data_IF_784791628941
#
_entry.id   IF_784791628941
#
_cell.length_a   1.000
_cell.length_b   1.000
_cell.length_c   1.000
_cell.angle_alpha   90.00
_cell.angle_beta   90.00
_cell.angle_gamma   90.00
#
_symmetry.space_group_name_H-M   'P 1'
#
loop_
_entity.id
_entity.type
_entity.pdbx_description
1 polymer ?
#
# COMPACT_ATOMS: atom_id res chain seq x y z
N UNK A 1 53.66 -23.64 31.74
CA UNK A 1 52.28 -24.19 31.51
C UNK A 1 51.46 -23.34 30.85
N UNK A 2 51.12 -23.66 29.16
CA UNK A 2 50.31 -23.05 28.63
C UNK A 2 48.90 -23.08 28.67
N UNK A 3 47.87 -21.82 28.77
CA UNK A 3 46.44 -21.95 28.56
C UNK A 3 46.36 -21.67 27.67
N UNK A 4 45.58 -22.37 26.67
CA UNK A 4 45.12 -22.38 25.40
C UNK A 4 43.68 -21.31 26.32
N UNK A 5 43.83 -20.05 25.23
CA UNK A 5 42.71 -19.08 24.50
C UNK A 5 42.30 -19.38 23.35
N UNK A 6 41.19 -20.52 23.07
CA UNK A 6 40.45 -20.82 21.63
C UNK A 6 39.30 -19.84 21.45
N UNK A 7 39.73 -18.55 20.85
CA UNK A 7 38.94 -17.54 20.18
C UNK A 7 37.97 -18.32 19.14
N UNK A 8 36.86 -18.65 19.25
CA UNK A 8 35.96 -19.05 18.79
C UNK A 8 34.82 -17.74 17.96
N UNK A 9 35.55 -16.93 17.02
CA UNK A 9 34.97 -15.92 16.12
C UNK A 9 34.48 -16.44 15.05
N UNK A 10 33.09 -17.23 15.40
CA UNK A 10 32.74 -17.21 14.19
C UNK A 10 31.52 -15.93 14.03
N UNK A 11 32.29 -15.66 13.07
CA UNK A 11 31.63 -14.45 12.03
C UNK A 11 30.83 -14.88 10.64
N UNK A 12 29.54 -15.33 11.11
CA UNK A 12 29.11 -15.82 10.42
C UNK A 12 28.52 -15.02 8.92
N UNK A 13 28.95 -14.90 8.06
CA UNK A 13 28.69 -13.95 6.66
C UNK A 13 27.24 -13.72 6.35
N UNK A 14 27.00 -12.33 7.08
CA UNK A 14 25.47 -11.78 6.20
C UNK A 14 25.47 -12.18 5.09
N UNK A 15 23.82 -13.00 4.69
CA UNK A 15 24.23 -13.58 3.71
C UNK A 15 23.70 -12.06 2.47
N UNK A 16 24.15 -12.36 1.10
CA UNK A 16 23.80 -10.88 0.39
C UNK A 16 22.60 -10.68 0.60
N UNK A 17 22.02 -9.15 0.99
CA UNK A 17 20.85 -9.05 0.90
C UNK A 17 20.56 -9.08 -0.73
N UNK A 18 19.27 -9.33 -0.87
CA UNK A 18 18.54 -9.41 -2.42
C UNK A 18 18.25 -8.01 -2.68
N UNK A 19 18.67 -7.18 -2.83
CA UNK A 19 18.23 -5.28 -3.24
C UNK A 19 16.98 -5.39 -4.29
N UNK A 20 16.98 -6.49 -5.08
CA UNK A 20 15.60 -6.57 -5.72
C UNK A 20 14.23 -6.88 -5.07
N UNK A 21 14.39 -8.04 -4.41
CA UNK A 21 13.50 -8.59 -3.40
C UNK A 21 13.16 -7.22 -2.30
N UNK A 22 14.36 -7.00 -1.64
CA UNK A 22 13.62 -5.61 -0.90
C UNK A 22 13.35 -4.61 -1.40
N UNK A 23 13.17 -4.00 -2.72
CA UNK A 23 12.82 -2.99 -3.49
C UNK A 23 11.20 -3.27 -3.51
N UNK A 24 10.92 -4.89 -3.95
CA UNK A 24 9.94 -5.27 -4.19
C UNK A 24 8.92 -5.24 -2.83
N UNK A 25 9.16 -5.45 -1.65
CA UNK A 25 8.74 -5.36 -0.32
C UNK A 25 8.49 -3.67 0.13
N UNK A 26 9.35 -2.59 -0.23
CA UNK A 26 9.47 -1.05 -0.32
C UNK A 26 8.36 -0.32 -1.10
N UNK A 27 7.96 -1.76 -2.36
CA UNK A 27 6.85 -0.76 -2.65
C UNK A 27 5.23 -1.48 -2.52
N UNK A 28 5.63 -2.85 -2.56
CA UNK A 28 4.44 -3.61 -2.11
C UNK A 28 3.91 -2.84 -0.51
N UNK A 29 4.74 -2.30 0.66
CA UNK A 29 4.38 -2.36 2.01
C UNK A 29 3.67 -0.13 1.52
N UNK A 30 4.51 0.33 0.63
CA UNK A 30 3.79 1.90 0.16
C UNK A 30 2.71 1.34 -0.55
N UNK A 31 2.57 0.33 -1.18
CA UNK A 31 1.25 0.17 -2.02
C UNK A 31 0.03 -0.11 -0.91
N UNK A 32 0.64 -0.89 -0.15
CA UNK A 32 -0.84 -1.52 1.08
C UNK A 32 -0.78 0.02 1.98
N UNK A 33 0.54 0.38 2.35
CA UNK A 33 -0.05 2.08 3.13
C UNK A 33 -0.96 2.75 1.92
N UNK A 34 -0.85 3.04 0.78
CA UNK A 34 -1.28 4.26 0.58
C UNK A 34 -3.04 3.32 0.39
N UNK A 35 -3.18 2.34 -0.32
CA UNK A 35 -4.49 1.25 -1.04
C UNK A 35 -5.27 1.50 0.44
N UNK A 36 -5.21 1.29 2.14
CA UNK A 36 -5.75 2.18 3.27
C UNK A 36 -6.41 3.40 2.84
N UNK A 37 -5.95 4.15 2.36
CA UNK A 37 -6.75 5.50 2.43
C UNK A 37 -7.88 5.35 1.45
N UNK A 38 -7.68 4.40 1.03
CA UNK A 38 -9.36 4.64 -0.84
C UNK A 38 -10.65 4.38 -0.16
N UNK A 39 -10.61 3.60 1.09
CA UNK A 39 -12.03 3.25 1.42
C UNK A 39 -12.30 4.29 2.39
N UNK A 40 -11.68 5.44 3.11
CA UNK A 40 -11.84 6.33 3.83
C UNK A 40 -12.13 7.21 2.90
N UNK A 41 -11.52 7.58 1.80
CA UNK A 41 -11.92 8.24 1.11
C UNK A 41 -12.95 8.53 0.09
N UNK A 42 -13.64 7.03 -0.33
CA UNK A 42 -14.77 6.36 -0.66
C UNK A 42 -15.60 7.38 0.25
N UNK A 43 -16.09 6.78 1.20
CA UNK A 43 -16.85 6.59 2.23
C UNK A 43 -16.88 8.63 2.87
N UNK A 44 -15.63 8.84 2.62
CA UNK A 44 -16.24 10.12 3.28
C UNK A 44 -16.98 11.39 2.08
N UNK A 45 -16.23 10.68 1.18
CA UNK A 45 -16.86 11.59 -0.23
C UNK A 45 -18.32 10.83 -0.55
N UNK A 46 -18.92 9.93 -0.22
CA UNK A 46 -20.25 9.13 -0.55
C UNK A 46 -20.87 10.10 0.84
N UNK A 47 -20.58 10.69 2.01
CA UNK A 47 -21.19 10.92 3.15
C UNK A 47 -21.29 12.55 3.06
N UNK A 48 -20.13 12.95 1.78
CA UNK A 48 -20.10 14.45 1.74
C UNK A 48 -21.60 15.01 0.32
N UNK A 49 -21.73 14.00 -0.50
CA UNK A 49 -23.02 13.67 -1.54
C UNK A 49 -23.75 13.53 -0.71
N UNK A 50 -24.18 12.87 -0.06
CA UNK A 50 -25.14 12.78 0.96
C UNK A 50 -25.95 14.02 1.88
N UNK A 51 -24.56 14.70 2.38
CA UNK A 51 -25.05 15.77 3.60
C UNK A 51 -25.10 17.13 2.12
N UNK A 52 -24.82 17.48 1.24
CA UNK A 52 -24.61 18.05 -0.23
C UNK A 52 -26.67 17.98 -0.35
N UNK A 53 -26.63 16.73 -0.76
CA UNK A 53 -28.15 16.81 -1.42
C UNK A 53 -29.26 17.12 -0.12
N UNK A 54 -29.08 16.58 0.73
CA UNK A 54 -30.01 17.34 2.28
C UNK A 54 -29.79 18.73 2.28
N UNK A 55 -28.35 19.25 2.38
CA UNK A 55 -28.80 20.79 2.46
C UNK A 55 -29.87 21.41 1.06
N UNK A 56 -28.99 20.76 -0.17
CA UNK A 56 -30.17 21.42 -1.58
C UNK A 56 -31.61 20.93 -1.10
N UNK A 57 -32.03 19.80 -0.66
CA UNK A 57 -33.37 19.72 -0.71
C UNK A 57 -33.97 20.43 0.61
N UNK A 58 -33.64 20.96 1.76
CA UNK A 58 -34.24 21.48 2.72
C UNK A 58 -34.02 23.24 2.48
N UNK A 59 -34.18 23.38 1.64
CA UNK A 59 -34.29 25.14 0.82
C UNK A 59 -34.23 26.24 1.49
N UNK A 60 -33.12 26.08 2.51
CA UNK A 60 -32.57 27.12 2.80
C UNK A 60 -32.13 28.46 2.08
N UNK A 61 -32.51 29.21 2.46
CA UNK A 61 -32.23 30.45 1.60
C UNK A 61 -31.03 30.99 1.26
N UNK A 62 -31.07 32.41 0.48
CA UNK A 62 -29.56 32.87 -0.48
C UNK A 62 -28.12 33.04 0.41
N UNK A 63 -28.60 32.72 1.30
CA UNK A 63 -27.29 32.62 2.76
C UNK A 63 -26.68 31.03 2.58
N UNK A 64 -25.84 30.55 1.25
CA UNK A 64 -25.55 29.71 0.78
C UNK A 64 -24.31 28.68 2.06
N UNK A 65 -24.53 27.49 2.39
CA UNK A 65 -24.09 26.71 3.36
C UNK A 65 -22.38 26.96 3.41
N UNK A 66 -21.88 27.45 2.30
CA UNK A 66 -20.49 27.63 1.89
C UNK A 66 -19.59 28.15 2.55
N UNK A 67 -19.45 28.26 3.88
CA UNK A 67 -18.52 28.92 4.38
C UNK A 67 -18.12 27.40 6.06
N UNK A 68 -18.96 26.61 6.32
CA UNK A 68 -18.73 25.42 6.88
C UNK A 68 -18.22 24.45 6.81
N UNK A 69 -18.57 24.21 5.40
CA UNK A 69 -18.04 23.22 4.74
C UNK A 69 -16.57 23.29 4.07
N UNK A 70 -16.36 24.00 3.83
CA UNK A 70 -15.23 24.53 2.85
C UNK A 70 -13.55 23.95 3.73
N UNK A 71 -14.09 24.19 4.95
CA UNK A 71 -12.34 23.21 5.31
C UNK A 71 -12.55 21.53 5.47
N UNK A 72 -13.27 21.29 5.78
CA UNK A 72 -13.57 19.78 5.67
C UNK A 72 -13.73 18.99 3.82
N UNK A 73 -13.99 19.93 3.17
CA UNK A 73 -13.86 19.83 1.81
C UNK A 73 -12.75 19.91 1.23
N UNK A 74 -11.71 21.07 1.72
CA UNK A 74 -10.50 21.12 1.42
C UNK A 74 -9.54 19.87 2.21
N UNK A 75 -9.77 19.53 3.46
CA UNK A 75 -8.90 18.55 3.74
C UNK A 75 -9.54 17.29 3.15
N UNK A 76 -10.55 16.89 2.86
CA UNK A 76 -10.71 15.79 1.88
C UNK A 76 -9.98 16.01 0.52
N UNK A 77 -9.67 17.44 -0.15
CA UNK A 77 -9.57 17.43 -1.47
C UNK A 77 -7.65 17.16 -1.30
N UNK A 78 -7.10 17.89 0.11
CA UNK A 78 -5.83 17.41 0.29
C UNK A 78 -4.98 16.23 0.90
N UNK A 79 -5.93 15.44 1.48
CA UNK A 79 -6.28 13.69 1.39
C UNK A 79 -6.30 12.80 0.14
N UNK A 80 -7.36 13.33 -0.59
CA UNK A 80 -7.39 12.69 -2.21
C UNK A 80 -5.90 12.89 -2.90
N UNK A 81 -5.42 14.36 -2.52
CA UNK A 81 -4.21 15.11 -3.54
C UNK A 81 -3.12 13.57 -2.86
N UNK A 82 -2.38 13.83 -1.40
CA UNK A 82 -1.76 13.06 -0.96
C UNK A 82 -1.61 11.93 -1.51
N UNK A 83 -2.91 11.46 -1.47
CA UNK A 83 -2.84 9.62 -1.92
C UNK A 83 -2.36 9.39 -3.64
N UNK A 84 -3.07 10.27 -4.68
CA UNK A 84 -3.11 10.49 -6.15
C UNK A 84 -1.21 10.69 -6.33
N UNK A 85 -0.79 11.37 -5.22
CA UNK A 85 0.95 11.92 -5.68
C UNK A 85 1.67 10.26 -4.81
N UNK A 86 1.05 9.58 -3.91
CA UNK A 86 1.79 8.05 -3.29
C UNK A 86 2.17 7.30 -4.57
N UNK A 87 0.60 7.46 -4.69
CA UNK A 87 0.01 6.22 -6.07
C UNK A 87 0.95 6.80 -7.32
N UNK A 88 1.18 7.68 -7.61
CA UNK A 88 2.00 8.26 -8.70
C UNK A 88 3.24 7.88 -8.39
N UNK A 89 4.15 8.37 -6.95
CA UNK A 89 5.63 7.93 -6.75
C UNK A 89 5.60 6.17 -6.83
N UNK A 90 4.72 5.41 -6.26
CA UNK A 90 4.98 4.25 -6.22
C UNK A 90 4.88 3.42 -7.30
N UNK A 91 4.11 4.15 -8.64
CA UNK A 91 4.41 3.99 -10.02
C UNK A 91 5.59 4.30 -10.27
N UNK A 92 6.24 5.80 -10.28
CA UNK A 92 7.63 5.77 -10.50
C UNK A 92 9.16 4.91 -9.67
N UNK A 93 8.87 4.75 -8.25
CA UNK A 93 9.52 3.48 -8.06
C UNK A 93 9.17 2.31 -8.45
N UNK A 94 7.70 2.10 -9.66
CA UNK A 94 7.96 0.55 -10.34
C UNK A 94 8.81 0.45 -11.53
N UNK A 95 8.50 1.98 -12.42
CA UNK A 95 8.88 2.07 -13.92
C UNK A 95 10.17 2.94 -14.47
N UNK A 96 10.46 3.73 -13.11
CA UNK A 96 11.54 4.95 -13.38
C UNK A 96 13.35 4.34 -13.94
N UNK A 97 14.27 5.03 -13.77
CA UNK A 97 15.48 4.33 -14.51
C UNK A 97 15.69 3.30 -13.77
N UNK A 98 15.59 3.37 -12.26
CA UNK A 98 16.45 2.85 -11.05
C UNK A 98 15.10 1.68 -10.24
N UNK A 99 13.83 1.83 -11.09
CA UNK A 99 12.64 1.02 -10.11
C UNK A 99 12.81 -0.40 -10.48
N UNK A 100 12.26 -1.18 -10.09
CA UNK A 100 11.90 -2.42 -10.00
C UNK A 100 11.93 -3.14 -11.53
N UNK A 101 11.24 -2.63 -12.20
CA UNK A 101 10.74 -3.67 -13.42
C UNK A 101 11.76 -3.12 -14.14
N UNK A 102 12.65 -2.29 -14.25
CA UNK A 102 14.06 -2.14 -14.92
C UNK A 102 14.98 -2.32 -14.54
N UNK A 103 15.10 -2.83 -13.06
CA UNK A 103 16.23 -4.09 -12.49
C UNK A 103 15.66 -5.72 -13.03
N UNK A 104 14.37 -5.75 -13.21
CA UNK A 104 14.05 -7.14 -13.31
C UNK A 104 14.47 -7.00 -15.14
N UNK A 105 13.91 -6.04 -15.97
CA UNK A 105 14.82 -6.39 -17.56
C UNK A 105 16.20 -6.37 -17.71
N UNK A 106 16.93 -6.22 -16.57
CA UNK A 106 18.74 -6.53 -16.69
C UNK A 106 18.51 -7.82 -15.73
N UNK A 107 17.68 -8.33 -15.16
CA UNK A 107 17.48 -10.03 -14.49
C UNK A 107 16.66 -10.62 -14.98
N UNK A 108 16.26 -10.72 -15.99
CA UNK A 108 14.98 -11.56 -16.78
C UNK A 108 15.00 -13.18 -16.24
N UNK A 109 15.97 -13.75 -15.79
CA UNK A 109 16.17 -14.93 -15.61
C UNK A 109 15.92 -15.50 -14.37
N UNK A 110 15.69 -14.40 -13.40
CA UNK A 110 14.40 -14.66 -12.02
C UNK A 110 13.18 -14.40 -12.73
N UNK A 111 12.53 -14.50 -13.77
CA UNK A 111 11.34 -14.48 -14.46
C UNK A 111 11.13 -15.42 -15.43
N UNK A 112 11.29 -16.55 -14.49
CA UNK A 112 11.19 -18.04 -15.06
C UNK A 112 10.01 -18.90 -14.33
N UNK A 113 9.83 -20.03 -15.54
CA UNK A 113 8.54 -21.20 -14.62
C UNK A 113 9.02 -21.64 -13.24
N UNK A 114 8.03 -22.19 -12.89
CA UNK A 114 8.89 -23.06 -11.79
C UNK A 114 8.16 -24.47 -11.73
N UNK A 115 8.75 -25.20 -11.58
CA UNK A 115 8.67 -26.71 -11.24
C UNK A 115 8.07 -27.23 -10.29
N UNK A 116 7.44 -28.06 -9.95
CA UNK A 116 6.92 -28.64 -8.99
C UNK A 116 7.85 -29.20 -8.11
N UNK A 117 8.99 -29.93 -8.45
CA UNK A 117 10.41 -30.17 -8.01
C UNK A 117 10.62 -29.26 -7.08
N UNK A 118 10.74 -27.75 -6.70
CA UNK A 118 11.14 -26.90 -6.36
C UNK A 118 10.35 -26.10 -4.91
N UNK A 119 9.30 -26.36 -5.19
CA UNK A 119 8.56 -26.72 -3.90
C UNK A 119 8.86 -27.26 -2.96
N UNK A 120 9.33 -26.54 -1.60
CA UNK A 120 9.63 -27.32 -0.85
C UNK A 120 8.34 -28.10 0.03
N UNK A 121 8.49 -29.29 0.77
CA UNK A 121 7.03 -30.24 0.76
C UNK A 121 6.44 -29.40 1.88
N UNK A 122 5.39 -29.15 1.93
CA UNK A 122 4.66 -28.78 3.03
C UNK A 122 3.98 -29.37 4.33
N UNK A 123 4.22 -29.25 5.43
CA UNK A 123 3.44 -30.25 6.58
C UNK A 123 1.86 -30.19 6.22
N UNK A 124 1.46 -31.50 5.95
CA UNK A 124 0.13 -31.87 5.84
C UNK A 124 -0.76 -32.88 7.03
N UNK A 125 -1.79 -32.03 7.16
CA UNK A 125 -2.65 -32.75 8.36
C UNK A 125 -3.30 -33.98 7.34
N UNK A 126 -3.11 -35.06 7.74
CA UNK A 126 -3.87 -36.32 7.46
C UNK A 126 -4.65 -36.65 8.71
N UNK A 127 -6.26 -36.75 8.48
CA UNK A 127 -6.89 -36.92 9.72
C UNK A 127 -7.60 -38.87 9.13
N UNK A 128 -7.23 -39.47 10.59
CA UNK A 128 -8.10 -40.91 10.40
C UNK A 128 -7.16 -41.83 10.92
N UNK A 129 -7.09 -43.11 11.19
CA UNK A 129 -6.43 -44.31 11.50
C UNK A 129 -5.42 -45.00 10.53
N UNK A 130 -4.70 -44.13 9.58
CA UNK A 130 -3.73 -44.40 8.67
C UNK A 130 -2.76 -44.82 9.07
N UNK A 131 -1.93 -46.05 9.11
CA UNK A 131 -0.72 -46.05 9.34
C UNK A 131 0.25 -47.06 8.37
N UNK A 132 1.83 -47.10 8.46
CA UNK A 132 2.11 -47.59 7.77
C UNK A 132 2.94 -46.83 6.48
N UNK A 133 2.53 -47.95 5.38
CA UNK A 133 2.92 -47.44 3.83
C UNK A 133 1.48 -46.78 3.40
N UNK A 134 0.23 -46.95 3.25
CA UNK A 134 -0.76 -46.30 2.95
C UNK A 134 -0.29 -44.70 3.14
N UNK A 135 -0.23 -44.59 4.98
CA UNK A 135 -0.13 -43.10 5.26
C UNK A 135 1.05 -42.44 4.15
N UNK A 136 2.19 -42.99 4.16
CA UNK A 136 3.15 -42.75 3.22
C UNK A 136 2.99 -42.61 1.66
N UNK A 137 2.17 -42.75 1.66
CA UNK A 137 1.60 -42.73 -0.14
C UNK A 137 0.72 -41.70 -0.34
N UNK A 138 -0.21 -41.68 0.80
CA UNK A 138 -1.00 -40.72 0.69
C UNK A 138 -0.34 -39.39 0.64
N UNK A 139 0.59 -39.21 1.82
CA UNK A 139 1.31 -37.85 2.15
C UNK A 139 2.09 -37.90 0.64
N UNK A 140 2.97 -38.43 0.26
CA UNK A 140 3.39 -37.83 -1.04
C UNK A 140 2.79 -38.28 -2.44
N UNK A 141 1.32 -38.69 -2.54
CA UNK A 141 0.48 -38.24 -3.62
C UNK A 141 0.23 -36.72 -2.93
N UNK A 142 -0.39 -36.26 -1.77
CA UNK A 142 -0.52 -35.14 -1.24
C UNK A 142 0.36 -33.92 -1.77
N UNK A 143 1.37 -34.15 -1.04
CA UNK A 143 2.88 -33.75 -1.30
C UNK A 143 2.99 -33.14 -3.23
N UNK A 144 2.98 -34.20 -3.60
CA UNK A 144 3.19 -33.64 -5.11
C UNK A 144 2.06 -32.97 -5.76
N UNK A 145 0.45 -33.65 -5.38
CA UNK A 145 -0.36 -32.54 -5.95
C UNK A 145 -0.46 -31.08 -5.72
N UNK A 146 0.05 -30.88 -4.03
CA UNK A 146 0.22 -29.36 -3.44
C UNK A 146 1.30 -28.75 -4.07
N UNK A 147 2.50 -29.49 -5.05
CA UNK A 147 3.51 -28.62 -5.19
C UNK A 147 3.25 -28.29 -7.24
N UNK A 148 2.37 -29.17 -7.14
CA UNK A 148 2.08 -28.93 -8.78
C UNK A 148 0.93 -27.91 -8.42
N UNK A 149 0.42 -27.86 -7.60
CA UNK A 149 -1.09 -26.75 -7.76
C UNK A 149 -0.12 -25.44 -7.02
N UNK A 150 0.74 -25.63 -6.79
CA UNK A 150 1.62 -23.98 -6.34
C UNK A 150 2.30 -23.80 -7.22
N UNK A 151 3.28 -24.58 -8.29
CA UNK A 151 3.67 -24.29 -9.51
C UNK A 151 2.75 -24.08 -10.46
N UNK A 152 2.13 -24.49 -10.55
CA UNK A 152 0.56 -24.11 -12.06
C UNK A 152 0.20 -22.67 -11.44
N UNK A 153 0.13 -22.38 -10.25
CA UNK A 153 -0.28 -21.03 -9.36
C UNK A 153 0.99 -19.92 -9.93
N UNK A 154 2.04 -20.18 -9.63
CA UNK A 154 3.16 -19.41 -9.96
C UNK A 154 3.05 -18.99 -11.27
N UNK A 155 3.43 -20.05 -12.49
CA UNK A 155 3.16 -19.98 -13.45
C UNK A 155 1.88 -19.23 -14.23
N UNK A 156 0.68 -19.39 -13.77
CA UNK A 156 -0.26 -18.28 -13.80
C UNK A 156 -0.54 -17.12 -13.77
N UNK A 157 0.62 -16.98 -12.52
CA UNK A 157 1.30 -15.63 -12.46
C UNK A 157 2.46 -14.85 -13.43
N UNK A 158 2.95 -15.97 -13.58
CA UNK A 158 3.74 -15.30 -15.22
C UNK A 158 3.20 -15.24 -15.78
N UNK A 159 2.23 -16.03 -16.60
CA UNK A 159 1.53 -15.90 -18.00
C UNK A 159 0.59 -14.84 -17.90
N UNK A 160 -0.04 -14.35 -16.55
CA UNK A 160 -0.32 -13.25 -16.45
C UNK A 160 0.06 -11.91 -16.79
N UNK A 161 1.96 -11.81 -16.27
CA UNK A 161 2.62 -10.64 -16.66
C UNK A 161 3.22 -10.62 -17.99
N UNK A 162 3.45 -11.62 -18.52
CA UNK A 162 4.13 -11.88 -19.58
C UNK A 162 2.85 -13.26 -20.77
N UNK A 163 2.13 -12.52 -21.12
CA UNK A 163 1.38 -13.66 -22.29
C UNK A 163 1.81 -14.21 -23.35
N UNK A 164 1.85 -15.23 -23.64
CA UNK A 164 2.76 -16.08 -24.58
C UNK A 164 3.91 -15.69 -25.01
N UNK A 165 4.80 -15.15 -23.89
CA UNK A 165 6.16 -14.75 -23.80
C UNK A 165 7.31 -15.72 -23.04
N UNK A 166 7.76 -16.72 -23.77
CA UNK A 166 8.51 -17.19 -22.84
C UNK A 166 10.03 -18.26 -23.66
N UNK A 167 11.12 -17.70 -23.22
CA UNK A 167 11.50 -17.29 -21.60
C UNK A 167 11.32 -16.23 -22.10
N UNK A 168 11.11 -14.98 -20.89
CA UNK A 168 10.67 -13.80 -20.07
C UNK A 168 12.04 -13.26 -21.23
N UNK A 169 11.91 -12.09 -21.96
CA UNK A 169 13.07 -11.26 -22.23
C UNK A 169 13.06 -9.83 -22.18
N UNK A 170 14.17 -9.36 -22.12
CA UNK A 170 14.41 -7.39 -21.80
C UNK A 170 13.14 -6.90 -22.60
N UNK A 171 12.92 -7.21 -23.93
CA UNK A 171 11.86 -6.81 -24.04
C UNK A 171 10.68 -7.00 -23.93
N UNK A 172 10.26 -8.24 -23.23
CA UNK A 172 8.88 -8.36 -22.62
C UNK A 172 8.80 -7.32 -21.80
N UNK A 173 9.68 -7.48 -20.77
CA UNK A 173 9.69 -6.28 -19.35
C UNK A 173 9.54 -5.05 -19.64
N UNK A 174 9.96 -4.63 -21.26
CA UNK A 174 10.10 -3.52 -21.89
C UNK A 174 8.51 -3.36 -22.19
N UNK A 175 7.91 -3.82 -22.81
CA UNK A 175 6.46 -4.25 -22.90
C UNK A 175 5.23 -4.15 -21.82
N UNK A 176 5.69 -4.93 -20.72
CA UNK A 176 5.22 -4.97 -19.38
C UNK A 176 5.19 -3.32 -19.19
N UNK A 177 5.93 -2.54 -18.39
CA UNK A 177 6.21 -1.92 -18.73
C UNK A 177 5.51 -0.64 -19.05
N UNK A 178 5.64 -0.89 -20.79
CA UNK A 178 4.90 -0.06 -21.33
C UNK A 178 2.91 -0.30 -20.89
N UNK A 179 2.76 -1.58 -21.23
CA UNK A 179 1.36 -1.80 -20.70
C UNK A 179 0.75 -1.24 -19.35
N UNK A 180 1.58 -1.27 -18.52
CA UNK A 180 1.53 -0.41 -16.78
C UNK A 180 1.51 0.80 -17.18
N UNK A 181 2.45 1.37 -17.37
CA UNK A 181 2.42 2.67 -17.61
C UNK A 181 1.43 3.18 -18.71
N UNK A 182 0.52 2.61 -19.70
CA UNK A 182 -0.33 3.15 -20.31
C UNK A 182 -1.82 3.05 -19.45
N UNK A 183 -1.90 2.08 -18.59
CA UNK A 183 -3.21 1.66 -17.53
C UNK A 183 -2.97 2.20 -16.60
N UNK A 184 -2.17 3.12 -15.70
CA UNK A 184 -1.83 4.13 -14.94
C UNK A 184 -1.71 5.34 -15.18
N UNK A 185 -1.37 5.81 -16.29
CA UNK A 185 -1.01 7.17 -16.95
C UNK A 185 -2.15 7.95 -16.26
N UNK A 186 -3.46 7.85 -16.18
CA UNK A 186 -4.90 8.82 -15.75
C UNK A 186 -4.23 9.18 -14.17
N UNK A 187 -3.22 8.61 -13.61
CA UNK A 187 -2.80 9.09 -12.02
C UNK A 187 -1.90 9.87 -12.19
N UNK A 188 -1.36 9.83 -13.12
CA UNK A 188 0.40 11.02 -13.62
C UNK A 188 -0.50 12.21 -13.92
N UNK A 189 -1.44 12.14 -15.01
CA UNK A 189 -2.26 13.20 -15.70
C UNK A 189 -2.71 13.69 -14.29
N UNK A 190 -3.24 13.73 -13.26
CA UNK A 190 -4.23 13.85 -12.66
C UNK A 190 -2.86 14.78 -11.53
N UNK A 191 -1.47 14.05 -10.97
CA UNK A 191 -0.96 14.85 -10.58
C UNK A 191 -0.30 15.88 -11.23
N UNK A 192 -0.66 16.02 -12.37
CA UNK A 192 0.71 17.34 -13.18
C UNK A 192 -0.59 18.20 -13.79
N UNK A 193 -1.68 17.72 -14.41
CA UNK A 193 -2.59 19.12 -14.91
C UNK A 193 -3.73 19.76 -13.91
N UNK A 194 -4.26 18.76 -12.88
CA UNK A 194 -4.66 18.99 -12.53
C UNK A 194 -4.65 20.29 -11.16
N UNK A 195 -3.57 19.68 -10.64
CA UNK A 195 -3.37 20.35 -9.05
C UNK A 195 -2.04 21.54 -8.96
N UNK A 196 -1.33 21.61 -10.45
CA UNK A 196 -0.18 22.99 -10.36
C UNK A 196 -1.18 24.09 -10.06
N UNK A 197 -2.36 24.11 -10.75
CA UNK A 197 -3.51 25.56 -11.24
C UNK A 197 -4.64 25.28 -10.49
N UNK A 198 -4.72 24.46 -9.45
CA UNK A 198 -5.78 24.74 -9.18
C UNK A 198 -6.86 25.96 -7.86
N UNK A 199 -6.16 26.87 -7.89
CA UNK A 199 -6.16 28.33 -7.09
C UNK A 199 -6.49 29.50 -8.74
N UNK A 200 -6.36 29.16 -9.79
CA UNK A 200 -6.22 30.11 -10.77
C UNK A 200 -7.82 29.81 -11.07
N UNK A 201 -8.44 29.03 -11.17
CA UNK A 201 -9.76 28.99 -11.98
C UNK A 201 -10.43 29.48 -11.24
N UNK A 202 -11.02 30.18 -10.78
CA UNK A 202 -12.31 31.04 -9.98
C UNK A 202 -13.46 30.17 -9.84
N UNK A 203 -13.91 29.36 -11.01
CA UNK A 203 -15.39 29.09 -11.34
C UNK A 203 -15.13 27.12 -11.08
N UNK A 204 -15.37 27.28 -9.69
CA UNK A 204 -16.09 25.81 -8.95
C UNK A 204 -16.64 24.70 -9.42
N UNK A 205 -15.97 23.93 -10.37
CA UNK A 205 -16.88 22.61 -10.95
C UNK A 205 -16.72 22.01 -10.41
N UNK A 206 -17.41 21.03 -9.15
CA UNK A 206 -16.92 19.56 -8.64
C UNK A 206 -16.64 18.78 -9.27
N UNK A 207 -17.26 18.82 -10.22
CA UNK A 207 -16.89 17.35 -11.45
C UNK A 207 -15.82 17.18 -12.60
N UNK A 208 -14.88 18.65 -12.39
CA UNK A 208 -13.92 17.93 -13.87
C UNK A 208 -12.69 18.13 -12.98
N UNK A 209 -12.25 18.20 -11.85
CA UNK A 209 -11.23 17.73 -10.94
C UNK A 209 -10.63 17.03 -10.53
N UNK A 210 -11.51 15.58 -10.09
CA UNK A 210 -11.29 14.95 -9.02
C UNK A 210 -11.15 13.76 -10.05
N UNK A 211 -10.52 12.92 -10.32
CA UNK A 211 -10.41 11.80 -11.07
C UNK A 211 -11.39 10.60 -10.48
N UNK A 212 -12.69 10.14 -10.81
CA UNK A 212 -13.73 9.49 -10.76
C UNK A 212 -13.34 8.35 -9.46
N UNK A 213 -13.82 7.84 -8.56
CA UNK A 213 -13.45 7.13 -7.84
C UNK A 213 -13.12 5.85 -8.07
N UNK A 214 -14.38 5.27 -9.15
CA UNK A 214 -14.33 3.90 -9.69
C UNK A 214 -13.06 3.64 -10.51
N UNK A 215 -12.55 4.85 -11.34
CA UNK A 215 -11.13 4.80 -12.60
C UNK A 215 -10.03 4.80 -10.68
N UNK A 216 -9.65 5.31 -10.04
CA UNK A 216 -9.40 5.25 -8.90
C UNK A 216 -8.78 3.79 -8.54
N UNK A 217 -10.22 2.88 -8.05
CA UNK A 217 -10.39 2.05 -7.74
C UNK A 217 -9.65 1.17 -8.90
N UNK A 218 -10.09 1.21 -10.02
CA UNK A 218 -9.68 0.24 -11.17
C UNK A 218 -7.70 0.62 -11.59
N UNK A 219 -7.42 1.63 -10.62
CA UNK A 219 -6.21 1.53 -10.79
C UNK A 219 -5.25 1.11 -9.97
N UNK A 220 -6.29 0.98 -8.68
CA UNK A 220 -5.51 -0.11 -7.46
C UNK A 220 -5.66 -1.12 -7.86
N UNK A 221 -6.43 -1.80 -8.93
CA UNK A 221 -6.64 -3.23 -9.00
C UNK A 221 -5.55 -3.51 -9.73
N UNK A 222 -5.32 -2.71 -10.35
CA UNK A 222 -4.22 -2.97 -11.83
C UNK A 222 -2.88 -2.63 -10.83
N UNK A 223 -2.30 -2.18 -9.93
CA UNK A 223 -1.09 -1.91 -9.15
C UNK A 223 -1.20 -3.31 -8.55
N UNK A 224 -2.51 -3.99 -7.61
CA UNK A 224 -2.35 -4.76 -7.03
C UNK A 224 -2.29 -6.52 -7.57
N UNK A 225 -2.20 -6.38 -8.57
CA UNK A 225 -2.33 -7.50 -9.60
C UNK A 225 -1.02 -7.65 -9.95
N UNK A 226 -0.34 -6.81 -10.14
CA UNK A 226 1.20 -6.21 -10.61
C UNK A 226 1.82 -6.86 -9.54
N UNK A 227 1.74 -6.07 -8.46
CA UNK A 227 2.90 -6.41 -7.38
C UNK A 227 2.26 -7.78 -6.81
N UNK A 228 1.27 -8.33 -6.61
CA UNK A 228 0.99 -9.64 -6.44
C UNK A 228 1.55 -10.46 -7.07
N UNK A 229 1.38 -10.50 -8.33
CA UNK A 229 2.18 -11.43 -9.57
C UNK A 229 3.16 -11.19 -9.59
N UNK A 230 3.80 -10.00 -9.81
CA UNK A 230 5.71 -10.27 -8.95
C UNK A 230 5.92 -10.69 -7.76
N UNK A 231 5.23 -10.48 -6.92
CA UNK A 231 5.72 -11.18 -5.18
C UNK A 231 5.41 -12.67 -5.78
N UNK A 232 4.23 -13.32 -6.34
CA UNK A 232 4.18 -14.33 -6.69
C UNK A 232 5.08 -15.39 -7.59
N UNK A 233 5.78 -14.63 -8.49
CA UNK A 233 7.04 -15.31 -9.30
C UNK A 233 8.60 -14.94 -8.16
N UNK A 234 9.09 -13.96 -7.59
CA UNK A 234 9.88 -13.97 -7.02
C UNK A 234 10.55 -14.28 -5.86
N UNK A 235 8.79 -14.59 -5.23
CA UNK A 235 9.13 -15.41 -4.02
C UNK A 235 8.51 -16.62 -3.32
N UNK A 236 8.02 -17.14 -4.31
CA UNK A 236 7.10 -18.32 -4.15
C UNK A 236 6.01 -18.30 -3.50
N UNK A 237 5.41 -16.92 -3.33
CA UNK A 237 4.78 -16.75 -2.09
C UNK A 237 3.40 -16.24 -2.22
N UNK A 238 2.40 -15.89 -1.39
CA UNK A 238 1.14 -15.43 -2.43
C UNK A 238 1.06 -14.24 -1.15
N UNK A 239 0.44 -13.16 -1.87
CA UNK A 239 0.52 -11.56 -0.75
C UNK A 239 -0.29 -11.21 -0.62
N UNK A 240 -1.35 -10.98 0.52
CA UNK A 240 -2.81 -10.69 0.54
C UNK A 240 -2.96 -9.12 0.56
N UNK A 241 -3.58 -8.26 0.05
CA UNK A 241 -3.90 -6.88 0.39
C UNK A 241 -5.09 -6.77 1.15
N UNK A 242 -5.85 -7.58 1.78
CA UNK A 242 -6.67 -7.24 2.52
C UNK A 242 -6.96 -6.80 3.67
N UNK A 243 -7.57 -5.77 3.41
CA UNK A 243 -8.02 -4.16 4.58
C UNK A 243 -8.91 -4.87 5.78
N UNK A 244 -8.24 -5.21 6.76
CA UNK A 244 -9.09 -5.29 8.01
C UNK A 244 -8.71 -3.94 9.27
N UNK A 245 -9.96 -3.12 8.69
CA UNK A 245 -10.67 -2.21 10.04
C UNK A 245 -11.88 -3.28 11.08
N UNK A 246 -10.18 -2.51 11.77
CA UNK A 246 -11.55 -2.59 13.09
C UNK A 246 -11.52 -1.95 13.70
N UNK A 247 -13.02 -0.90 14.02
CA UNK A 247 -13.27 0.64 14.40
C UNK A 247 -14.05 0.46 15.74
N UNK A 248 -13.45 1.03 16.54
CA UNK A 248 -14.18 1.25 17.19
C UNK A 248 -14.60 2.96 17.53
N UNK A 249 -16.08 3.42 17.25
CA UNK A 249 -16.75 4.69 16.61
C UNK A 249 -15.98 5.95 17.30
N UNK A 250 -15.07 5.86 18.22
CA UNK A 250 -14.80 7.18 18.62
C UNK A 250 -13.44 7.56 18.52
N UNK A 251 -12.14 6.54 18.75
CA UNK A 251 -11.07 6.74 18.35
C UNK A 251 -10.92 6.88 16.88
N UNK A 252 -11.60 5.61 16.58
CA UNK A 252 -11.31 5.62 14.57
C UNK A 252 -11.55 6.59 13.62
N UNK A 253 -12.50 7.69 14.29
CA UNK A 253 -12.59 8.96 13.41
C UNK A 253 -11.61 10.05 13.41
N UNK A 254 -10.74 9.91 14.39
CA UNK A 254 -9.45 10.63 15.12
C UNK A 254 -8.27 9.79 14.33
N UNK A 255 -8.41 8.44 14.66
CA UNK A 255 -7.12 8.12 13.64
C UNK A 255 -7.58 8.04 12.27
N UNK A 256 -8.60 7.93 11.79
CA UNK A 256 -8.66 8.60 10.63
C UNK A 256 -8.51 9.64 9.69
N UNK A 257 -8.93 10.64 10.30
CA UNK A 257 -8.13 12.29 10.33
C UNK A 257 -6.47 11.97 10.14
N UNK A 258 -6.16 11.57 10.70
CA UNK A 258 -4.44 11.15 10.88
C UNK A 258 -3.96 10.25 10.06
N UNK A 259 -4.21 9.26 9.56
CA UNK A 259 -4.36 8.46 8.49
C UNK A 259 -4.49 8.93 6.98
N UNK A 260 -5.49 9.75 6.93
CA UNK A 260 -6.12 10.39 5.78
C UNK A 260 -4.51 11.90 5.94
N UNK A 261 -4.51 12.54 6.91
CA UNK A 261 -3.40 13.35 6.87
C UNK A 261 -1.96 13.24 6.78
N UNK A 262 -1.14 12.08 7.80
CA UNK A 262 0.19 11.71 7.53
C UNK A 262 0.38 9.96 7.20
N UNK A 263 -0.67 9.42 6.80
CA UNK A 263 -0.49 8.06 5.82
C UNK A 263 -0.18 6.84 6.64
N UNK A 264 0.48 6.85 7.73
CA UNK A 264 0.34 6.32 8.57
C UNK A 264 0.46 6.47 10.21
N UNK A 265 -0.13 6.06 11.39
CA UNK A 265 -0.05 6.75 12.74
C UNK A 265 1.37 6.74 13.36
N UNK A 266 2.43 5.66 12.77
CA UNK A 266 4.09 5.91 13.11
C UNK A 266 4.62 6.90 12.47
N UNK A 267 3.70 7.59 10.92
CA UNK A 267 4.37 8.49 10.21
C UNK A 267 3.96 9.98 11.09
N UNK A 268 2.70 10.14 11.21
CA UNK A 268 1.76 11.19 12.47
C UNK A 268 3.04 11.00 13.42
N UNK A 269 3.15 10.09 14.10
CA UNK A 269 4.01 9.72 15.62
C UNK A 269 5.44 10.66 15.09
N UNK A 270 6.04 10.24 14.12
CA UNK A 270 7.36 11.28 14.23
C UNK A 270 6.95 12.39 13.36
N UNK A 271 5.69 13.24 13.21
CA UNK A 271 5.87 14.23 12.96
C UNK A 271 5.55 15.10 13.82
N UNK A 272 4.55 14.47 15.11
CA UNK A 272 4.45 14.89 16.50
C UNK A 272 5.62 14.97 17.42
N UNK A 273 6.68 14.41 17.01
CA UNK A 273 7.53 13.51 17.75
C UNK A 273 7.64 13.08 19.14
N UNK A 274 6.95 11.90 18.55
CA UNK A 274 6.50 11.26 19.67
C UNK A 274 7.50 10.10 19.25
N UNK A 275 7.42 9.25 19.99
CA UNK A 275 8.45 8.11 19.92
C UNK A 275 7.83 6.67 19.19
N UNK A 276 8.52 6.08 18.67
CA UNK A 276 8.02 5.05 17.75
C UNK A 276 7.24 3.89 18.83
N UNK A 277 6.12 3.32 18.46
CA UNK A 277 6.20 2.17 19.30
C UNK A 277 6.87 0.94 19.27
N UNK A 278 6.75 0.47 20.30
CA UNK A 278 7.93 -0.92 21.05
C UNK A 278 7.56 -1.34 22.16
N UNK A 279 7.42 -2.90 22.07
CA UNK A 279 6.85 -3.87 23.13
C UNK A 279 6.78 -2.91 24.78
N UNK A 280 7.65 -2.15 24.87
CA UNK A 280 7.93 -1.72 25.85
C UNK A 280 7.34 0.08 25.53
N UNK A 281 7.03 0.49 24.77
CA UNK A 281 6.09 1.85 24.82
C UNK A 281 4.73 1.71 23.80
N UNK A 282 3.91 0.87 24.74
CA UNK A 282 2.88 0.84 23.40
C UNK A 282 2.01 1.90 23.43
N UNK A 283 0.64 1.77 22.78
CA UNK A 283 0.28 3.12 21.93
C UNK A 283 -0.54 3.58 22.50
N UNK A 284 -0.82 3.76 24.14
CA UNK A 284 -1.03 4.60 24.75
C UNK A 284 -0.97 6.31 25.13
N UNK A 285 0.62 6.07 24.68
CA UNK A 285 1.12 7.63 24.97
C UNK A 285 1.01 8.26 23.66
N UNK A 286 0.77 8.15 22.41
CA UNK A 286 -0.22 8.99 21.53
C UNK A 286 -1.37 9.79 21.49
N UNK A 287 -2.05 9.09 22.07
CA UNK A 287 -2.90 9.52 22.41
C UNK A 287 -3.31 10.78 23.55
N UNK A 288 -2.74 10.56 24.19
CA UNK A 288 -2.37 11.14 25.54
C UNK A 288 -1.88 13.05 25.17
N UNK A 289 -0.67 12.58 24.31
CA UNK A 289 -0.12 13.75 23.48
C UNK A 289 -0.56 14.70 22.60
N UNK A 290 -1.22 14.08 22.03
CA UNK A 290 -2.52 14.14 20.74
C UNK A 290 -3.14 15.65 21.43
N UNK A 291 -4.09 14.74 22.53
CA UNK A 291 -5.03 15.27 23.48
C UNK A 291 -4.33 16.67 23.96
N UNK A 292 -3.27 16.52 24.68
CA UNK A 292 -2.42 18.07 24.95
C UNK A 292 -1.56 19.08 24.04
N UNK A 293 -1.97 18.22 22.78
CA UNK A 293 -1.38 19.62 21.90
C UNK A 293 -2.53 20.06 21.41
N UNK A 294 -3.44 19.47 21.22
CA UNK A 294 -5.48 20.49 20.80
C UNK A 294 -5.48 20.77 22.06
N UNK A 295 -5.23 20.86 23.22
CA UNK A 295 -5.80 21.43 24.42
C UNK A 295 -5.07 22.36 24.24
N UNK A 296 -3.91 22.69 24.02
CA UNK A 296 -2.80 23.81 24.13
C UNK A 296 -2.75 24.63 23.17
N UNK A 297 -3.96 24.91 22.20
CA UNK A 297 -4.24 26.12 22.05
C UNK A 297 -3.39 27.19 22.10
N UNK A 298 -2.37 28.37 21.58
CA UNK A 298 -2.74 29.56 22.22
C UNK A 298 -4.07 30.21 22.01
N UNK A 299 -4.42 30.49 23.71
CA UNK A 299 -5.45 31.31 24.10
C UNK A 299 -5.02 33.04 23.39
N UNK A 300 -6.40 33.32 22.54
CA UNK A 300 -6.23 34.80 21.90
C UNK A 300 -5.23 35.66 23.00
N UNK A 301 -4.32 36.30 21.95
CA UNK A 301 -3.22 36.98 22.29
C UNK A 301 -3.62 37.65 23.61
N UNK A 302 -3.46 37.87 24.86
CA UNK A 302 -3.36 38.93 25.48
C UNK A 302 -2.32 39.89 25.18
N UNK A 303 -2.79 40.84 24.47
CA UNK A 303 -2.13 42.26 24.13
C UNK A 303 -1.44 42.36 25.99
N UNK A 304 -0.10 42.35 25.41
CA UNK A 304 0.78 42.95 26.41
C UNK A 304 0.70 44.25 26.07
N UNK A 305 -0.51 45.34 26.33
CA UNK A 305 0.00 46.62 27.06
C UNK A 305 0.07 46.22 28.71
N UNK A 306 1.07 47.36 28.54
CA UNK A 306 1.55 47.56 30.42
C UNK A 306 2.75 46.60 31.26
N UNK A 307 3.70 47.81 30.54
CA UNK A 307 5.20 47.41 31.45
C UNK A 307 6.25 47.93 31.14
#
# INVERSE_FOLDING_TARGET
MMGHMTADDSSTPAKPQDELLELLDEVINAYVVTKRRFPLLLATTMSIDKLIDRLRSQNTGPRAPGLWNDAVLQLLRDSFDVFVIDLASIRERLVEGSGLLNRLKKDCARLRRCEPSEIPPQPIMLFGDMRGADRARIEAETQQHNRERIAGSINASLARLFPDEYPVTPEGVGALIRRFMKSTEPVVRDRNHVRAHRYEYRSFDRHQYFQPLDEIQGQLDIFEQLLGDLFHVLRWGVVGFELQFEADSEGAAEDLADLMVHGSINDAVNVYKVAQQTPENPVPWYYARRNRFFEAQPGPGKDNNQG
#
